data_IF_439580401667
#
_entry.id   IF_439580401667
#
_cell.length_a   1.000
_cell.length_b   1.000
_cell.length_c   1.000
_cell.angle_alpha   90.00
_cell.angle_beta   90.00
_cell.angle_gamma   90.00
#
_symmetry.space_group_name_H-M   'P 1'
#
loop_
_entity.id
_entity.type
_entity.pdbx_description
1 polymer ?
#
# COMPACT_ATOMS: atom_id res chain seq x y z
N UNK A 1 20.41 23.18 -23.10
CA UNK A 1 20.65 24.54 -22.02
C UNK A 1 21.15 24.01 -21.04
N UNK A 2 22.58 24.18 -20.23
CA UNK A 2 23.08 24.10 -19.61
C UNK A 2 22.39 24.73 -18.18
N UNK A 3 21.51 23.73 -17.46
CA UNK A 3 20.73 24.56 -15.97
C UNK A 3 22.02 24.03 -14.85
N UNK A 4 21.99 25.15 -14.11
CA UNK A 4 22.52 25.24 -12.76
C UNK A 4 22.54 23.69 -11.73
N UNK A 5 21.45 22.84 -12.23
CA UNK A 5 21.33 21.72 -11.38
C UNK A 5 22.32 20.65 -11.82
N UNK A 6 22.36 20.10 -10.85
CA UNK A 6 23.57 19.00 -11.05
C UNK A 6 22.96 18.00 -9.95
N UNK A 7 23.12 16.69 -10.11
CA UNK A 7 22.68 15.18 -9.37
C UNK A 7 22.88 15.42 -7.88
N UNK A 8 24.32 15.79 -7.50
CA UNK A 8 24.02 16.27 -6.04
C UNK A 8 23.67 17.06 -5.61
N UNK A 9 23.45 18.74 -6.29
CA UNK A 9 22.42 19.09 -5.72
C UNK A 9 20.97 18.86 -5.62
N UNK A 10 20.34 17.86 -6.48
CA UNK A 10 19.42 17.25 -6.62
C UNK A 10 19.38 15.93 -5.00
N UNK A 11 20.19 15.36 -4.43
CA UNK A 11 19.98 15.05 -3.70
C UNK A 11 20.40 15.30 -2.24
N UNK A 12 21.16 16.84 -2.21
CA UNK A 12 20.80 17.31 -0.97
C UNK A 12 19.77 18.06 -0.45
N UNK A 13 18.75 18.22 -1.36
CA UNK A 13 17.06 19.01 -1.73
C UNK A 13 16.35 17.65 -0.59
N UNK A 14 15.34 18.38 -0.10
CA UNK A 14 14.55 17.80 0.85
C UNK A 14 13.69 17.01 -0.53
N UNK A 15 12.75 15.76 -0.31
CA UNK A 15 11.82 14.94 -0.62
C UNK A 15 10.36 16.09 -1.49
N UNK A 16 9.97 17.18 -1.39
CA UNK A 16 8.89 17.93 -0.80
C UNK A 16 9.65 18.87 -2.02
N UNK A 17 11.00 19.84 -2.08
CA UNK A 17 12.01 20.32 -2.50
C UNK A 17 12.07 19.81 -3.89
N UNK A 18 12.19 18.13 -4.13
CA UNK A 18 12.39 18.05 -5.68
C UNK A 18 11.22 17.57 -6.57
N UNK A 19 10.20 17.67 -5.95
CA UNK A 19 8.85 17.68 -6.34
C UNK A 19 8.85 18.89 -6.64
N UNK A 20 8.65 19.73 -5.59
CA UNK A 20 8.49 21.38 -6.62
C UNK A 20 9.69 21.86 -7.62
N UNK A 21 10.65 21.11 -7.46
CA UNK A 21 11.73 21.47 -8.56
C UNK A 21 11.28 20.59 -9.92
N UNK A 22 10.91 19.54 -9.88
CA UNK A 22 10.49 18.52 -11.20
C UNK A 22 9.33 19.88 -11.70
N UNK A 23 7.88 19.88 -10.73
CA UNK A 23 7.07 20.40 -11.74
C UNK A 23 7.53 21.97 -12.28
N UNK A 24 8.25 22.49 -12.02
CA UNK A 24 8.93 23.79 -12.41
C UNK A 24 9.35 23.49 -13.69
N UNK A 25 10.78 22.27 -13.42
CA UNK A 25 11.62 22.16 -14.94
C UNK A 25 10.80 21.29 -16.20
N UNK A 26 9.14 20.68 -15.64
CA UNK A 26 8.53 19.85 -16.69
C UNK A 26 7.71 21.69 -17.17
N UNK A 27 7.22 22.65 -16.29
CA UNK A 27 6.92 23.84 -17.02
C UNK A 27 7.60 24.73 -17.83
N UNK A 28 8.91 24.06 -17.54
CA UNK A 28 10.03 25.18 -18.44
C UNK A 28 10.80 24.58 -19.69
N UNK A 29 10.11 23.40 -19.80
CA UNK A 29 10.29 22.30 -20.48
C UNK A 29 11.72 21.53 -20.37
N UNK A 30 12.85 21.83 -19.01
CA UNK A 30 13.88 21.07 -19.09
C UNK A 30 13.92 20.07 -18.53
N UNK A 31 13.56 18.94 -19.71
CA UNK A 31 13.51 18.07 -19.58
C UNK A 31 14.89 16.85 -18.66
N UNK A 32 15.74 17.28 -18.91
CA UNK A 32 17.24 16.67 -18.20
C UNK A 32 16.56 16.73 -16.58
N UNK A 33 16.50 17.99 -16.24
CA UNK A 33 16.19 18.08 -14.76
C UNK A 33 15.11 17.32 -14.19
N UNK A 34 13.83 17.07 -15.12
CA UNK A 34 12.69 16.30 -15.20
C UNK A 34 13.47 15.00 -14.38
N UNK A 35 14.21 14.90 -15.76
CA UNK A 35 14.78 13.12 -15.74
C UNK A 35 15.41 13.07 -14.18
N UNK A 36 16.43 13.66 -13.85
CA UNK A 36 17.23 13.70 -12.85
C UNK A 36 16.46 13.65 -11.38
N UNK A 37 15.40 14.35 -11.51
CA UNK A 37 14.33 14.61 -10.11
C UNK A 37 13.60 13.64 -9.96
N UNK A 38 13.28 12.74 -11.29
CA UNK A 38 12.64 11.59 -11.82
C UNK A 38 13.48 10.63 -10.76
N UNK A 39 14.55 10.03 -11.11
CA UNK A 39 15.76 9.37 -10.65
C UNK A 39 15.74 9.69 -8.85
N UNK A 40 16.02 10.81 -8.78
CA UNK A 40 16.42 10.58 -7.47
C UNK A 40 15.21 10.25 -6.12
N UNK A 41 13.87 10.91 -6.94
CA UNK A 41 12.37 10.95 -5.82
C UNK A 41 12.09 9.39 -6.07
N UNK A 42 12.91 8.27 -7.12
CA UNK A 42 13.03 6.88 -7.88
C UNK A 42 13.60 6.21 -6.65
N UNK A 43 14.46 6.47 -6.19
CA UNK A 43 15.47 6.31 -5.05
C UNK A 43 15.35 5.97 -4.05
N UNK A 44 14.53 7.49 -3.61
CA UNK A 44 13.77 7.38 -1.73
C UNK A 44 12.60 6.94 -1.86
N UNK A 45 12.09 6.57 -3.06
CA UNK A 45 10.55 5.85 -2.69
C UNK A 45 11.28 4.71 -2.20
N UNK A 46 9.82 4.07 -1.18
CA UNK A 46 10.27 2.69 -0.63
C UNK A 46 9.51 1.70 -1.85
N UNK A 47 10.53 0.70 -1.66
CA UNK A 47 10.25 0.15 -2.81
C UNK A 47 9.29 -0.68 -3.95
N UNK A 48 8.92 -0.17 -4.89
CA UNK A 48 7.93 -0.49 -5.96
C UNK A 48 7.90 -1.70 -5.88
N UNK A 49 7.04 -2.29 -5.30
CA UNK A 49 6.60 -3.74 -5.71
C UNK A 49 6.18 -3.65 -7.70
N UNK A 50 7.02 -4.19 -8.19
CA UNK A 50 6.63 -4.58 -9.51
C UNK A 50 5.46 -5.38 -9.52
N UNK A 51 4.41 -4.65 -10.45
CA UNK A 51 3.10 -5.42 -10.90
C UNK A 51 3.45 -6.44 -11.80
N UNK A 52 2.96 -7.56 -11.62
CA UNK A 52 3.40 -8.85 -12.51
C UNK A 52 1.98 -9.20 -13.37
N UNK A 53 1.02 -8.49 -14.49
CA UNK A 53 0.05 -9.43 -15.14
C UNK A 53 0.85 -10.97 -15.55
N UNK A 54 -0.42 -12.03 -14.86
CA UNK A 54 -0.45 -13.16 -15.06
C UNK A 54 -0.96 -14.33 -14.29
N UNK A 55 -2.41 -14.23 -14.44
CA UNK A 55 -2.78 -15.94 -13.70
C UNK A 55 -2.38 -16.58 -12.79
N UNK A 56 -2.40 -16.22 -11.64
CA UNK A 56 -2.42 -16.73 -10.21
C UNK A 56 -3.81 -15.72 -9.36
N UNK A 57 -5.40 -16.56 -9.11
CA UNK A 57 -6.36 -15.64 -8.49
C UNK A 57 -5.21 -15.28 -7.07
N UNK A 58 -4.37 -14.40 -7.34
CA UNK A 58 -3.89 -13.91 -5.65
C UNK A 58 -5.24 -13.45 -4.86
N UNK A 59 -4.93 -13.78 -3.20
CA UNK A 59 -5.57 -12.96 -2.11
C UNK A 59 -5.09 -11.40 -1.61
N UNK A 60 -6.14 -10.88 -0.91
CA UNK A 60 -5.27 -10.11 -0.50
C UNK A 60 -4.90 -10.43 0.81
N UNK A 61 -3.38 -10.57 1.13
CA UNK A 61 -2.88 -10.84 2.53
C UNK A 61 -2.88 -9.99 3.39
N UNK A 62 -2.85 -8.50 3.09
CA UNK A 62 -3.24 -7.32 3.60
C UNK A 62 -3.73 -6.12 3.38
N UNK A 63 -4.65 -5.57 4.48
CA UNK A 63 -5.96 -4.61 4.00
C UNK A 63 -5.36 -3.44 4.67
N UNK A 64 -4.66 -2.37 4.22
CA UNK A 64 -4.18 -1.12 5.02
C UNK A 64 -5.22 0.04 4.73
N UNK A 65 -5.76 0.83 5.87
CA UNK A 65 -6.82 1.73 5.70
C UNK A 65 -6.04 2.49 6.32
N UNK A 66 -6.31 3.85 5.70
CA UNK A 66 -6.31 5.64 6.34
C UNK A 66 -7.75 5.67 7.28
N UNK A 67 -7.85 5.88 8.77
CA UNK A 67 -8.89 5.82 9.26
C UNK A 67 -8.35 6.89 10.50
N UNK A 68 -8.97 8.03 10.60
CA UNK A 68 -8.65 8.72 11.75
C UNK A 68 -9.27 8.28 13.05
N UNK A 69 -8.32 8.24 14.24
CA UNK A 69 -8.77 7.59 15.66
C UNK A 69 -9.78 6.97 15.90
N UNK A 70 -9.61 5.71 15.72
CA UNK A 70 -10.94 5.17 15.80
C UNK A 70 -12.17 5.06 15.48
N UNK A 71 -12.36 6.07 13.98
CA UNK A 71 -13.78 6.32 13.91
C UNK A 71 -14.20 5.32 13.13
N UNK A 72 -15.53 4.98 13.53
CA UNK A 72 -16.46 3.78 13.22
C UNK A 72 -15.89 2.48 13.76
N UNK A 73 -14.71 2.29 14.39
CA UNK A 73 -14.32 1.26 15.20
C UNK A 73 -14.67 1.20 16.50
N UNK A 74 -15.65 -0.70 16.24
CA UNK A 74 -16.24 -0.84 17.72
C UNK A 74 -15.42 -1.68 18.24
N UNK A 75 -15.16 -2.05 19.93
CA UNK A 75 -14.31 -3.06 20.52
C UNK A 75 -15.09 -4.05 21.20
N UNK A 76 -15.14 -5.36 21.00
CA UNK A 76 -15.46 -6.26 21.47
C UNK A 76 -15.04 -6.64 23.28
N UNK A 77 -15.71 -7.11 24.26
CA UNK A 77 -15.26 -7.21 24.95
C UNK A 77 -14.28 -8.64 25.49
N UNK A 78 -13.76 -9.04 24.24
CA UNK A 78 -13.17 -10.54 23.89
C UNK A 78 -12.06 -9.80 23.88
N UNK A 79 -11.33 -8.31 23.13
CA UNK A 79 -10.53 -8.10 23.03
C UNK A 79 -10.34 -8.06 21.33
N UNK A 80 -11.48 -8.46 20.69
CA UNK A 80 -11.58 -7.94 19.41
C UNK A 80 -11.92 -6.64 18.98
N UNK A 81 -11.73 -6.15 17.69
CA UNK A 81 -12.62 -5.41 17.40
C UNK A 81 -13.24 -5.35 16.14
N UNK A 82 -13.87 -4.57 15.45
CA UNK A 82 -14.58 -4.32 14.54
C UNK A 82 -14.59 -2.86 13.69
N UNK A 83 -13.74 -3.14 12.34
CA UNK A 83 -13.72 -2.10 11.80
C UNK A 83 -14.84 -1.24 11.49
N UNK A 84 -15.04 0.06 10.66
CA UNK A 84 -16.22 0.71 10.10
C UNK A 84 -16.07 -0.16 8.85
N UNK A 85 -16.98 0.48 8.13
CA UNK A 85 -17.58 -0.28 7.01
C UNK A 85 -16.71 0.32 5.76
N UNK A 86 -16.48 -0.45 4.95
CA UNK A 86 -15.16 -0.54 3.81
C UNK A 86 -15.94 -1.09 2.43
N UNK A 87 -15.79 0.02 1.36
CA UNK A 87 -16.22 -0.47 -0.11
C UNK A 87 -14.91 -1.64 -0.52
N UNK A 88 -15.16 -2.73 -0.52
CA UNK A 88 -14.01 -3.51 -0.90
C UNK A 88 -15.01 -5.61 -1.65
N UNK A 89 -14.80 -5.70 -2.49
CA UNK A 89 -15.29 -7.07 -2.81
C UNK A 89 -15.24 -7.90 -2.03
N UNK A 90 -16.50 -8.83 -1.79
CA UNK A 90 -16.77 -9.89 -1.10
C UNK A 90 -15.95 -10.91 -1.40
N UNK A 91 -16.01 -11.03 -2.79
CA UNK A 91 -14.97 -12.37 -3.18
C UNK A 91 -13.80 -12.50 -2.73
N UNK A 92 -13.09 -11.16 -2.49
CA UNK A 92 -11.94 -11.25 -2.17
C UNK A 92 -11.15 -11.03 -0.52
N UNK A 93 -12.65 -10.67 -0.08
CA UNK A 93 -12.48 -11.04 1.49
C UNK A 93 -12.88 -12.48 2.25
N UNK A 94 -13.67 -13.36 1.29
CA UNK A 94 -13.47 -14.15 1.57
C UNK A 94 -12.43 -14.76 0.67
N UNK A 95 -11.44 -14.96 0.06
CA UNK A 95 -10.52 -15.64 0.07
C UNK A 95 -9.11 -15.39 0.86
N UNK A 96 -9.13 -13.91 1.15
CA UNK A 96 -8.45 -13.12 2.06
C UNK A 96 -8.62 -13.94 3.33
N UNK A 97 -9.61 -14.10 3.89
CA UNK A 97 -10.21 -14.90 5.29
C UNK A 97 -9.56 -16.24 5.30
N UNK A 98 -9.41 -17.22 4.37
CA UNK A 98 -9.19 -18.43 4.35
C UNK A 98 -7.56 -18.12 4.42
N UNK A 99 -6.99 -17.07 3.88
CA UNK A 99 -5.63 -17.47 3.90
C UNK A 99 -5.04 -16.48 5.20
N UNK A 100 -5.38 -16.54 6.01
CA UNK A 100 -5.16 -15.68 7.21
C UNK A 100 -5.04 -13.88 7.06
N UNK A 101 -5.43 -13.78 5.93
CA UNK A 101 -5.07 -12.07 6.14
C UNK A 101 -5.24 -11.24 7.29
N UNK A 102 -4.88 -10.05 6.92
CA UNK A 102 -4.74 -9.14 8.10
C UNK A 102 -5.83 -7.88 7.92
N UNK A 103 -5.85 -6.94 8.94
CA UNK A 103 -5.85 -5.74 8.62
C UNK A 103 -5.10 -4.70 9.15
N UNK A 104 -4.74 -3.12 8.82
CA UNK A 104 -4.32 -2.19 9.58
C UNK A 104 -4.88 -1.12 9.22
N UNK A 105 -4.71 -0.38 10.16
CA UNK A 105 -5.33 1.08 10.20
C UNK A 105 -4.58 2.22 10.73
N UNK A 106 -4.64 3.04 10.21
CA UNK A 106 -3.05 4.33 10.00
C UNK A 106 -3.95 5.37 9.83
N UNK A 107 -3.81 6.62 10.86
CA UNK A 107 -3.97 7.85 11.03
C UNK A 107 -3.61 8.49 9.37
N UNK A 108 -2.45 8.11 8.96
CA UNK A 108 -1.88 8.61 7.35
C UNK A 108 -1.13 7.24 6.59
N UNK A 109 -0.96 7.69 5.64
CA UNK A 109 0.32 6.34 4.58
C UNK A 109 1.67 6.94 4.67
N UNK A 110 2.01 7.78 6.30
CA UNK A 110 3.29 8.40 6.49
C UNK A 110 3.43 7.42 7.93
N UNK A 111 2.55 7.04 7.95
CA UNK A 111 2.23 6.74 9.65
C UNK A 111 2.28 5.27 10.03
N UNK A 112 3.11 4.43 10.55
CA UNK A 112 2.43 2.76 11.08
C UNK A 112 0.92 2.72 11.96
N UNK A 113 0.57 1.59 11.51
CA UNK A 113 -0.72 1.50 12.29
C UNK A 113 -0.97 0.89 13.23
N UNK A 114 -1.69 1.84 13.98
CA UNK A 114 -2.27 2.16 14.94
C UNK A 114 -3.09 1.34 15.72
N UNK A 115 -3.69 0.36 14.78
CA UNK A 115 -4.62 -0.71 15.08
C UNK A 115 -4.58 -2.11 13.69
N UNK A 116 -4.42 -2.97 14.43
CA UNK A 116 -4.34 -3.99 13.18
C UNK A 116 -4.34 -5.75 13.94
N UNK A 117 -4.96 -6.40 13.21
CA UNK A 117 -4.70 -7.71 13.77
C UNK A 117 -4.95 -8.77 12.30
N UNK A 118 -5.40 -9.65 13.18
CA UNK A 118 -5.76 -10.85 11.87
C UNK A 118 -7.55 -11.12 11.58
N UNK A 119 -8.07 -11.11 10.80
CA UNK A 119 -9.36 -10.86 9.99
C UNK A 119 -10.09 -12.43 10.40
N UNK A 120 -10.73 -12.36 11.59
CA UNK A 120 -11.21 -13.68 11.60
C UNK A 120 -13.20 -13.64 11.27
N UNK A 121 -13.48 -12.74 10.44
CA UNK A 121 -15.01 -12.38 10.07
C UNK A 121 -14.82 -11.61 9.33
N UNK A 122 -15.97 -11.31 8.64
CA UNK A 122 -16.89 -10.08 8.13
C UNK A 122 -18.03 -9.76 8.22
N UNK A 123 -18.57 -8.91 8.03
CA UNK A 123 -20.07 -8.83 7.68
C UNK A 123 -20.42 -7.97 6.74
N UNK A 124 -21.30 -8.24 5.72
CA UNK A 124 -22.01 -6.90 4.39
C UNK A 124 -22.69 -6.48 5.26
N UNK A 125 -22.75 -5.03 5.54
CA UNK A 125 -23.30 -4.12 5.88
C UNK A 125 -24.19 -2.96 4.33
N UNK A 126 -25.45 -2.66 4.58
CA UNK A 126 -25.87 -1.90 3.53
C UNK A 126 -25.56 -0.14 3.83
N UNK A 127 -25.31 0.45 3.28
CA UNK A 127 -24.63 1.68 3.05
C UNK A 127 -25.49 2.85 2.45
N UNK A 128 -26.31 2.34 1.91
CA UNK A 128 -27.86 3.30 1.76
C UNK A 128 -27.43 3.93 0.62
N UNK A 129 -28.55 4.79 -0.47
CA UNK A 129 -28.75 5.81 -1.95
C UNK A 129 -27.27 6.44 -1.90
N UNK A 130 -26.27 5.31 -2.25
CA UNK A 130 -25.09 5.82 -2.98
C UNK A 130 -24.75 4.80 -4.14
N UNK A 131 -25.58 4.70 -5.15
CA UNK A 131 -25.36 4.00 -6.37
C UNK A 131 -25.23 2.03 -6.46
N UNK A 132 -24.95 1.92 -6.99
CA UNK A 132 -25.38 0.49 -7.65
C UNK A 132 -24.61 -0.21 -6.82
N UNK A 133 -23.67 0.05 -6.04
CA UNK A 133 -23.46 -0.82 -5.03
C UNK A 133 -22.85 -0.17 -3.61
N UNK A 134 -23.75 -0.57 -3.17
CA UNK A 134 -24.46 0.22 -1.66
C UNK A 134 -23.32 -0.95 -0.95
N UNK A 135 -23.16 -2.07 -0.94
CA UNK A 135 -22.36 -2.82 0.51
C UNK A 135 -21.13 -2.11 0.59
N UNK A 136 -21.14 -2.48 1.99
CA UNK A 136 -19.72 -2.31 2.64
C UNK A 136 -19.30 -3.24 3.22
N UNK A 137 -18.17 -3.84 3.85
CA UNK A 137 -17.57 -5.00 4.90
C UNK A 137 -16.97 -4.40 6.29
N UNK A 138 -17.28 -4.84 6.86
CA UNK A 138 -16.76 -4.30 8.40
C UNK A 138 -16.04 -5.65 8.33
N UNK A 139 -15.01 -5.62 9.07
CA UNK A 139 -14.14 -6.56 9.51
C UNK A 139 -14.06 -6.98 10.57
N UNK A 140 -14.28 -8.13 11.01
CA UNK A 140 -13.74 -8.47 12.69
C UNK A 140 -12.78 -9.57 12.73
N UNK A 141 -11.89 -8.62 13.78
CA UNK A 141 -10.67 -8.79 13.88
C UNK A 141 -10.03 -9.05 15.02
N UNK A 142 -9.10 -9.95 15.34
CA UNK A 142 -8.51 -10.29 16.75
C UNK A 142 -7.21 -9.49 16.52
N UNK A 143 -6.72 -8.54 17.40
CA UNK A 143 -5.82 -7.54 17.62
C UNK A 143 -4.74 -8.07 17.93
N UNK A 144 -3.52 -7.29 17.37
CA UNK A 144 -2.64 -7.88 17.49
C UNK A 144 -1.44 -6.52 17.82
N UNK A 145 -0.22 -6.54 18.39
CA UNK A 145 0.68 -5.61 19.07
C UNK A 145 1.50 -5.28 17.69
N UNK A 146 1.62 -6.13 16.64
CA UNK A 146 2.43 -5.68 15.33
C UNK A 146 1.95 -4.27 14.79
N UNK A 147 3.14 -3.50 15.20
CA UNK A 147 2.68 -2.31 14.18
C UNK A 147 2.87 -2.55 12.88
N UNK A 148 2.51 -1.93 11.55
CA UNK A 148 2.40 -2.24 10.40
C UNK A 148 3.04 -1.02 9.98
N UNK A 149 4.04 -0.86 8.65
CA UNK A 149 3.73 -0.01 7.98
C UNK A 149 2.80 0.16 6.83
N UNK A 150 2.86 1.24 6.00
CA UNK A 150 1.88 1.29 4.91
C UNK A 150 2.07 0.19 4.14
N UNK A 151 1.29 -0.48 3.74
CA UNK A 151 2.04 -1.29 2.34
C UNK A 151 0.37 -1.63 1.45
N UNK A 152 0.85 -1.80 -0.09
CA UNK A 152 0.00 -1.99 -1.40
C UNK A 152 -0.14 -0.83 -1.93
N UNK A 153 -0.72 -0.87 -3.29
CA UNK A 153 -0.73 -0.20 -4.51
C UNK A 153 -2.52 0.61 -4.49
N UNK A 154 -2.60 1.79 -4.02
CA UNK A 154 -3.91 2.18 -3.80
C UNK A 154 -4.12 3.67 -4.04
N UNK A 155 -5.24 4.24 -4.61
CA UNK A 155 -5.02 6.09 -4.37
C UNK A 155 -6.09 6.29 -3.17
N UNK A 156 -5.74 7.11 -2.48
CA UNK A 156 -6.73 7.69 -1.18
C UNK A 156 -5.93 6.81 -0.10
N UNK A 157 -7.12 6.34 0.14
CA UNK A 157 -7.51 5.93 1.85
C UNK A 157 -6.99 4.19 2.18
N UNK A 158 -7.36 3.77 0.69
CA UNK A 158 -6.75 2.43 0.80
C UNK A 158 -5.61 1.23 0.05
N UNK A 159 -5.21 0.48 0.58
CA UNK A 159 -3.87 -0.24 0.10
C UNK A 159 -3.96 -1.98 0.42
N UNK A 160 -3.71 -2.12 -0.55
CA UNK A 160 -3.88 -4.14 -0.83
C UNK A 160 -2.21 -4.60 -0.87
N UNK A 161 -2.00 -5.50 0.26
CA UNK A 161 -1.20 -6.39 -0.28
C UNK A 161 -1.51 -7.21 -0.31
N UNK A 162 -1.03 -7.89 -2.11
CA UNK A 162 -1.52 -9.13 -2.74
C UNK A 162 -0.78 -10.19 -2.51
N UNK A 163 -0.86 -11.52 -2.74
CA UNK A 163 -0.43 -12.44 -2.04
C UNK A 163 -0.83 -14.25 -3.21
N UNK A 164 0.13 -14.35 -4.00
CA UNK A 164 -0.50 -15.90 -4.75
C UNK A 164 0.36 -15.98 -6.12
N UNK A 165 1.53 -17.26 -5.84
CA UNK A 165 2.25 -16.83 -7.16
C UNK A 165 3.06 -15.90 -7.62
N UNK A 166 4.35 -15.01 -7.19
CA UNK A 166 5.57 -15.12 -7.18
C UNK A 166 6.46 -16.34 -8.07
N UNK A 167 6.10 -16.64 -9.25
CA UNK A 167 7.05 -17.66 -9.81
C UNK A 167 8.72 -17.19 -9.14
N UNK A 168 9.40 -18.48 -8.12
CA UNK A 168 10.05 -18.99 -7.82
C UNK A 168 11.25 -18.53 -9.01
N UNK A 169 11.82 -17.03 -8.58
CA UNK A 169 13.54 -17.39 -9.71
C UNK A 169 14.01 -18.20 -8.27
N UNK A 170 14.03 -19.34 -8.79
CA UNK A 170 15.30 -19.97 -7.93
C UNK A 170 16.52 -19.39 -8.52
N UNK A 171 17.12 -18.65 -8.35
CA UNK A 171 19.03 -18.37 -8.91
C UNK A 171 19.41 -19.29 -8.40
N UNK A 172 19.63 -20.68 -9.14
CA UNK A 172 20.48 -21.56 -9.90
C UNK A 172 22.16 -20.95 -9.54
N UNK A 173 22.82 -21.01 -8.73
CA UNK A 173 24.24 -20.80 -8.35
C UNK A 173 24.69 -21.89 -9.73
N UNK A 174 25.23 -21.51 -10.69
CA UNK A 174 26.16 -21.76 -11.88
C UNK A 174 27.42 -21.15 -11.23
N UNK A 175 28.47 -22.53 -10.97
CA UNK A 175 29.61 -22.45 -11.07
C UNK A 175 30.40 -21.55 -12.56
N UNK A 176 31.17 -21.06 -12.09
CA UNK A 176 32.37 -20.61 -13.24
C UNK A 176 33.55 -20.79 -12.52
N UNK A 177 34.04 -21.68 -11.93
CA UNK A 177 35.80 -22.08 -12.26
C UNK A 177 35.97 -22.71 -13.34
N UNK A 178 36.50 -22.35 -13.79
CA UNK A 178 37.44 -23.06 -15.44
C UNK A 178 38.89 -22.12 -14.33
N UNK A 179 40.30 -23.15 -14.88
CA UNK A 179 41.31 -23.21 -14.58
C UNK A 179 42.39 -22.45 -15.66
#
# INVERSE_FOLDING_TARGET
MRHGYTPERITAMSTEDIRTLQNNARRLGADDVVAMCQEELQKRAPAKAKRVVGVNKGYVAGYHFVCAKDHGVTFESDGRFRSRSWVVAEENVANSLRNGAYIALHESRSLPSYRQGKIVGYEVVDRGLMGKDNTGIEFIVEADDLNREWVGDGTGEKGYLWSGALGSNEETEDKATSE
#
